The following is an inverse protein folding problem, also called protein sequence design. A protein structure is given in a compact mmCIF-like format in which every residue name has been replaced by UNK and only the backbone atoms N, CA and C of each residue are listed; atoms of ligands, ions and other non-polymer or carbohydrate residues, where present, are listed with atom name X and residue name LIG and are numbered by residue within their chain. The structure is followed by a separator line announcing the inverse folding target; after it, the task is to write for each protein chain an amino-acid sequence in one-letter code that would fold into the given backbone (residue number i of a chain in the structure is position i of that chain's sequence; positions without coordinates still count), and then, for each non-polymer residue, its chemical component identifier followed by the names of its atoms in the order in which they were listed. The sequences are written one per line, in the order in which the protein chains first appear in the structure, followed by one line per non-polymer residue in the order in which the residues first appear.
data_IF_403815677939
#
_entry.id   IF_403815677939
#
_cell.length_a   1.000
_cell.length_b   1.000
_cell.length_c   1.000
_cell.angle_alpha   90.00
_cell.angle_beta   90.00
_cell.angle_gamma   90.00
#
_symmetry.space_group_name_H-M   'P 1'
#
loop_
_entity.id
_entity.type
_entity.pdbx_description
1 polymer ?
#
# COMPACT_ATOMS: atom_id res chain seq x y z
N UNK A 1 11.51 3.60 -6.41
CA UNK A 1 10.18 3.29 -6.08
C UNK A 1 10.28 2.97 -4.57
N UNK A 2 9.76 3.05 -3.83
CA UNK A 2 9.27 3.05 -2.16
C UNK A 2 8.12 1.91 -1.78
N UNK A 3 8.23 1.17 -1.13
CA UNK A 3 7.09 0.53 -0.20
C UNK A 3 5.98 1.35 0.04
N UNK A 4 4.98 1.08 0.22
CA UNK A 4 3.68 1.69 1.02
C UNK A 4 4.11 1.41 3.00
N UNK A 5 4.81 0.55 3.06
CA UNK A 5 5.13 0.71 4.70
C UNK A 5 6.44 1.39 4.84
N UNK A 6 7.66 1.58 3.43
CA UNK A 6 8.37 2.76 3.59
C UNK A 6 7.81 4.11 3.82
N UNK A 7 6.98 4.34 2.93
CA UNK A 7 6.14 5.53 2.77
C UNK A 7 5.61 6.00 3.98
N UNK A 8 4.80 5.04 4.43
CA UNK A 8 4.03 5.47 6.10
C UNK A 8 4.83 5.77 6.65
N UNK A 9 6.00 4.65 7.18
CA UNK A 9 7.23 4.75 8.35
C UNK A 9 7.75 6.45 8.16
N UNK A 10 7.96 6.73 6.79
CA UNK A 10 9.22 7.76 6.18
C UNK A 10 7.68 9.35 6.45
N UNK A 11 6.80 8.93 6.82
CA UNK A 11 5.64 10.22 5.98
C UNK A 11 5.14 11.24 7.81
N UNK A 12 6.13 10.87 8.96
CA UNK A 12 5.73 11.29 10.05
C UNK A 12 4.35 11.13 10.44
N UNK A 13 3.69 10.31 9.62
CA UNK A 13 2.06 10.20 10.25
C UNK A 13 1.75 8.51 10.47
N UNK A 14 0.67 8.21 11.84
CA UNK A 14 0.37 7.17 11.93
C UNK A 14 -0.05 5.98 11.46
N UNK A 15 0.01 4.88 10.89
CA UNK A 15 -0.84 3.82 10.30
C UNK A 15 -2.15 4.47 10.45
N UNK A 16 -2.75 4.79 11.62
CA UNK A 16 -4.36 5.13 11.73
C UNK A 16 -4.73 6.27 11.18
N UNK A 17 -3.58 7.39 10.58
CA UNK A 17 -4.02 8.50 10.36
C UNK A 17 -4.05 8.55 8.63
N UNK A 18 -3.13 7.44 7.97
CA UNK A 18 -3.20 6.95 7.06
C UNK A 18 -3.97 5.80 6.54
N UNK A 19 -4.80 5.49 7.30
CA UNK A 19 -5.99 4.02 7.16
C UNK A 19 -7.11 5.30 6.95
N UNK A 20 -7.07 5.89 8.16
CA UNK A 20 -8.05 7.14 7.95
C UNK A 20 -8.50 8.14 6.65
N UNK A 21 -7.67 8.58 6.19
CA UNK A 21 -7.72 9.45 4.54
C UNK A 21 -7.96 8.44 3.78
N UNK A 22 -7.25 7.31 3.46
CA UNK A 22 -7.42 6.21 2.55
C UNK A 22 -9.05 5.73 2.61
N UNK A 23 -9.27 5.74 3.51
CA UNK A 23 -10.93 5.53 3.72
C UNK A 23 -11.36 3.71 4.15
N UNK A 24 -10.01 3.23 4.62
CA UNK A 24 -9.69 1.97 5.04
C UNK A 24 -9.69 1.73 6.52
N UNK A 25 -9.84 0.56 6.81
CA UNK A 25 -9.54 0.22 8.52
C UNK A 25 -8.01 -0.25 8.75
N UNK A 26 -7.54 0.13 9.85
CA UNK A 26 -6.34 0.11 10.28
C UNK A 26 -5.79 -0.77 10.27
N UNK A 27 -5.97 -2.57 10.53
CA UNK A 27 -6.06 -3.79 10.26
C UNK A 27 -5.69 -4.51 8.47
N UNK A 28 -6.68 -3.31 7.94
CA UNK A 28 -6.60 -3.56 6.11
C UNK A 28 -5.45 -2.93 5.59
N UNK A 29 -4.82 -1.75 6.51
CA UNK A 29 -3.73 -0.67 6.29
C UNK A 29 -2.82 -1.76 6.40
N UNK A 30 -2.52 -2.04 7.71
CA UNK A 30 -1.74 -2.97 7.95
C UNK A 30 -0.90 -4.32 7.17
N UNK A 31 -2.23 -5.54 6.25
CA UNK A 31 -1.84 -6.43 5.44
C UNK A 31 -2.07 -5.51 4.39
N UNK A 32 -2.25 -4.44 4.03
CA UNK A 32 -1.48 -3.79 2.93
C UNK A 32 -0.07 -3.81 2.73
N UNK A 33 0.13 -3.45 4.28
CA UNK A 33 1.58 -2.90 4.54
C UNK A 33 2.51 -3.84 4.71
N UNK A 34 2.12 -5.06 5.09
CA UNK A 34 3.12 -6.44 5.21
C UNK A 34 2.98 -7.36 3.89
N UNK A 35 2.31 -6.85 3.14
CA UNK A 35 1.81 -7.45 1.48
C UNK A 35 0.91 -8.83 1.70
N UNK A 36 -0.05 -9.06 3.07
CA UNK A 36 -0.99 -10.20 2.79
C UNK A 36 -2.02 -10.00 2.43
N UNK A 37 -2.29 -8.88 1.79
CA UNK A 37 -3.58 -8.38 0.96
C UNK A 37 -2.91 -7.47 0.29
N UNK A 38 -3.30 -7.40 -1.24
CA UNK A 38 -3.55 -6.25 -2.37
C UNK A 38 -4.74 -5.34 -2.20
N UNK A 39 -4.58 -4.28 -2.31
CA UNK A 39 -5.49 -3.17 -2.68
C UNK A 39 -6.49 -2.92 -4.10
N UNK A 40 -7.43 -2.62 -3.85
CA UNK A 40 -8.35 -2.70 -5.19
C UNK A 40 -7.53 -1.62 -6.28
N UNK A 41 -7.61 -1.64 -7.57
CA UNK A 41 -7.31 -0.77 -8.50
C UNK A 41 -7.71 0.69 -8.42
N UNK A 42 -8.95 0.69 -7.71
CA UNK A 42 -9.24 2.47 -7.26
C UNK A 42 -8.26 2.85 -5.57
N UNK A 43 -8.29 1.75 -4.73
CA UNK A 43 -7.34 2.52 -3.67
C UNK A 43 -5.77 2.67 -4.01
N UNK A 44 -5.47 1.61 -5.38
CA UNK A 44 -3.82 2.07 -5.64
C UNK A 44 -3.55 3.16 -6.02
N UNK A 45 -4.44 3.49 -7.00
CA UNK A 45 -4.30 4.87 -7.24
C UNK A 45 -4.54 5.80 -6.37
N UNK A 46 -5.70 6.02 -5.03
CA UNK A 46 -5.40 6.78 -3.97
C UNK A 46 -4.32 6.72 -3.55
N UNK A 47 -3.32 5.55 -3.17
CA UNK A 47 -2.13 5.52 -2.62
C UNK A 47 -1.22 6.63 -3.45
N UNK A 48 -1.24 5.85 -4.80
CA UNK A 48 -0.30 6.71 -5.34
C UNK A 48 -0.73 8.26 -5.49
N UNK A 49 -1.63 8.83 -5.55
CA UNK A 49 -2.17 10.14 -5.77
C UNK A 49 -1.60 10.71 -3.99
N UNK A 50 -2.17 10.08 -3.21
CA UNK A 50 -1.99 10.70 -1.87
C UNK A 50 -0.46 10.40 -1.48
N UNK A 51 0.66 9.51 -2.28
CA UNK A 51 1.63 9.31 -2.12
C UNK A 51 2.90 10.08 -2.99
N UNK A 52 2.23 11.04 -4.03
CA UNK A 52 2.49 11.54 -4.82
C UNK A 52 3.27 10.75 -5.96
N UNK A 53 3.34 9.55 -5.85
CA UNK A 53 3.94 8.34 -6.83
C UNK A 53 4.53 7.91 -6.42
N UNK A 54 5.65 8.28 -4.07
CA UNK A 54 6.78 7.54 -4.39
C UNK A 54 6.22 5.91 -4.50
N UNK A 55 4.66 5.54 -4.43
CA UNK A 55 4.02 4.15 -4.35
C UNK A 55 3.29 3.85 -5.34
N UNK A 56 3.50 3.69 -6.59
CA UNK A 56 3.17 3.37 -7.62
C UNK A 56 1.98 2.04 -7.93
N UNK A 57 1.07 2.12 -8.62
CA UNK A 57 0.15 1.07 -8.83
C UNK A 57 0.37 0.03 -9.37
N UNK A 58 1.73 0.21 -10.31
CA UNK A 58 2.45 -1.15 -10.66
C UNK A 58 3.18 -2.26 -9.89
N UNK A 59 3.71 -1.17 -8.42
CA UNK A 59 4.19 -1.72 -7.56
C UNK A 59 3.87 -3.07 -6.77
N UNK A 60 1.83 -2.76 -7.12
CA UNK A 60 1.23 -4.26 -6.62
C UNK A 60 0.84 -5.17 -7.75
N UNK A 61 1.14 -5.19 -9.56
CA UNK A 61 0.88 -6.08 -10.27
C UNK A 61 2.04 -6.89 -10.37
N UNK A 62 3.59 -6.35 -9.91
CA UNK A 62 4.44 -7.65 -10.43
C UNK A 62 4.87 -8.48 -9.40
N UNK A 63 3.75 -8.37 -8.24
CA UNK A 63 3.43 -9.69 -7.05
C UNK A 63 2.45 -10.59 -7.46
N UNK A 64 2.13 -11.11 -8.94
CA UNK A 64 1.64 -11.93 -9.71
C UNK A 64 2.84 -13.32 -10.21
N UNK A 65 4.15 -12.79 -9.89
CA UNK A 65 4.97 -13.80 -10.54
C UNK A 65 5.74 -14.85 -9.55
N UNK A 66 5.76 -14.64 -8.07
CA UNK A 66 6.72 -15.73 -7.33
C UNK A 66 5.56 -16.51 -5.77
N UNK A 67 5.13 -17.45 -6.33
CA UNK A 67 4.61 -18.21 -5.26
C UNK A 67 3.83 -19.23 -5.48
N UNK A 68 3.98 -19.63 -6.75
CA UNK A 68 3.40 -21.12 -6.85
C UNK A 68 4.34 -21.87 -7.84
N UNK A 69 5.50 -22.65 -7.19
CA UNK A 69 6.29 -23.34 -7.83
C UNK A 69 7.08 -23.96 -6.64
N UNK A 70 6.58 -24.57 -5.68
CA UNK A 70 7.57 -25.55 -5.44
C UNK A 70 6.87 -27.02 -4.98
#
# INVERSE_FOLDING_TARGET
MSTLGETVSKSGRTQADWARELGVSPGYLHALINGAKRPSLDLALRIERLTGGAVPVQSWADKDGAEDAA
#
